data_IF_722007190465
#
_entry.id   IF_722007190465
#
_cell.length_a   1.000
_cell.length_b   1.000
_cell.length_c   1.000
_cell.angle_alpha   90.00
_cell.angle_beta   90.00
_cell.angle_gamma   90.00
#
_symmetry.space_group_name_H-M   'P 1'
#
loop_
_entity.id
_entity.type
_entity.pdbx_description
1 polymer ?
#
# COMPACT_ATOMS: atom_id res chain seq x y z
N UNK A 1 -29.08 5.33 69.81
CA UNK A 1 -28.23 6.79 69.83
C UNK A 1 -26.85 5.98 70.17
N UNK A 2 -26.81 5.26 71.00
CA UNK A 2 -25.60 4.41 71.44
C UNK A 2 -24.95 3.92 70.23
N UNK A 3 -25.12 3.30 69.36
CA UNK A 3 -23.76 2.41 67.99
C UNK A 3 -24.03 3.37 67.23
N UNK A 4 -24.29 4.31 67.13
CA UNK A 4 -23.66 5.41 65.65
C UNK A 4 -22.93 6.10 66.24
N UNK A 5 -22.39 6.34 67.55
CA UNK A 5 -21.36 7.19 67.78
C UNK A 5 -20.31 6.35 67.80
N UNK A 6 -20.13 4.68 68.01
CA UNK A 6 -19.03 4.09 67.90
C UNK A 6 -18.75 3.50 66.35
N UNK A 7 -19.71 3.72 65.56
CA UNK A 7 -18.75 3.74 63.97
C UNK A 7 -17.83 5.06 63.68
N UNK A 8 -17.94 6.07 64.29
CA UNK A 8 -17.68 7.68 64.00
C UNK A 8 -16.41 7.79 65.30
N UNK A 9 -16.36 6.48 66.00
CA UNK A 9 -15.22 6.85 67.07
C UNK A 9 -14.19 6.04 66.76
N UNK A 10 -13.92 5.20 65.62
CA UNK A 10 -13.09 4.65 64.51
C UNK A 10 -12.58 5.20 63.81
N UNK A 11 -12.65 6.82 63.76
CA UNK A 11 -12.19 7.07 62.53
C UNK A 11 -10.55 8.15 63.42
N UNK A 12 -9.71 7.06 63.34
CA UNK A 12 -8.53 7.91 63.12
C UNK A 12 -8.51 8.59 62.10
N UNK A 13 -8.74 10.03 61.96
CA UNK A 13 -8.72 10.76 60.85
C UNK A 13 -7.05 10.85 60.68
N UNK A 14 -7.58 10.35 58.89
CA UNK A 14 -5.78 10.27 58.53
C UNK A 14 -4.65 11.79 58.67
N UNK A 15 -4.02 11.64 59.45
CA UNK A 15 -2.85 12.54 59.56
C UNK A 15 -2.66 12.77 58.50
N UNK A 16 -2.33 15.12 58.58
CA UNK A 16 -1.25 15.41 57.20
C UNK A 16 -0.35 14.67 56.81
N UNK A 17 0.20 13.89 57.71
CA UNK A 17 1.71 13.53 57.79
C UNK A 17 1.31 12.42 56.81
N UNK A 18 0.40 11.32 57.32
CA UNK A 18 0.17 9.96 56.51
C UNK A 18 -0.26 10.43 55.19
N UNK A 19 -1.08 11.37 55.05
CA UNK A 19 -1.46 11.72 53.65
C UNK A 19 -0.17 12.16 52.69
N UNK A 20 0.48 12.96 53.07
CA UNK A 20 1.78 13.52 52.53
C UNK A 20 2.44 12.35 52.28
N UNK A 21 2.89 11.20 53.60
CA UNK A 21 3.87 10.20 53.40
C UNK A 21 3.39 8.67 51.76
N UNK A 22 2.00 9.05 52.00
CA UNK A 22 0.97 8.01 50.97
C UNK A 22 1.44 8.89 49.65
N UNK A 23 0.89 10.24 49.42
CA UNK A 23 1.02 11.04 48.53
C UNK A 23 2.57 10.67 48.24
N UNK A 24 3.87 10.98 48.60
CA UNK A 24 4.97 10.68 48.23
C UNK A 24 5.11 9.38 48.11
N UNK A 25 4.73 8.29 48.74
CA UNK A 25 5.13 6.67 48.11
C UNK A 25 4.48 6.52 46.73
N UNK A 26 2.81 6.81 46.92
CA UNK A 26 2.29 6.83 45.33
C UNK A 26 3.07 7.64 44.31
N UNK A 27 3.90 8.58 44.89
CA UNK A 27 4.58 9.01 43.24
C UNK A 27 5.67 8.61 43.09
N UNK A 28 6.01 7.96 44.06
CA UNK A 28 7.58 7.14 44.08
C UNK A 28 7.11 5.70 43.16
N UNK A 29 6.00 5.35 43.46
CA UNK A 29 5.38 3.85 42.65
C UNK A 29 5.35 4.31 41.28
N UNK A 30 4.23 5.39 41.04
CA UNK A 30 4.23 5.89 39.51
C UNK A 30 5.53 6.34 38.78
N UNK A 31 6.24 6.69 39.41
CA UNK A 31 7.95 6.83 39.01
C UNK A 31 8.18 5.86 38.49
N UNK A 32 8.35 4.37 39.09
CA UNK A 32 9.25 3.37 38.45
C UNK A 32 8.18 3.05 37.47
N UNK A 33 6.71 2.88 37.81
CA UNK A 33 5.96 2.29 36.69
C UNK A 33 5.95 2.67 35.11
N UNK A 34 6.01 4.28 35.54
CA UNK A 34 6.27 5.20 34.38
C UNK A 34 7.82 4.66 33.32
N UNK A 35 8.93 4.46 34.21
CA UNK A 35 10.40 3.89 33.63
C UNK A 35 9.98 2.51 32.85
N UNK A 36 9.30 1.75 33.51
CA UNK A 36 9.13 0.44 33.08
C UNK A 36 8.10 0.41 31.68
N UNK A 37 6.56 1.26 32.36
CA UNK A 37 5.83 1.32 31.06
C UNK A 37 6.93 1.78 29.28
N UNK A 38 7.52 3.04 29.74
CA UNK A 38 8.09 3.20 28.23
C UNK A 38 8.76 2.10 27.00
N UNK A 39 9.58 1.31 27.84
CA UNK A 39 9.89 0.24 26.95
C UNK A 39 8.87 -0.67 26.19
N UNK A 40 7.85 -0.62 27.23
CA UNK A 40 7.24 -2.03 27.01
C UNK A 40 5.93 -1.19 25.79
N UNK A 41 5.68 -0.05 26.00
CA UNK A 41 4.74 0.78 24.94
C UNK A 41 5.66 0.58 23.86
N UNK A 42 6.93 1.12 23.59
CA UNK A 42 7.53 0.89 22.52
C UNK A 42 7.55 -0.23 21.39
N UNK A 43 7.91 -1.54 22.61
CA UNK A 43 7.98 -2.84 21.65
C UNK A 43 6.60 -2.99 21.03
N UNK A 44 5.17 -2.72 22.25
CA UNK A 44 4.00 -2.57 21.65
C UNK A 44 3.91 -1.85 20.30
N UNK A 45 4.64 -0.55 20.40
CA UNK A 45 4.37 -0.10 18.97
C UNK A 45 4.74 -0.41 18.06
N UNK A 46 6.20 -1.06 17.74
CA UNK A 46 6.99 -1.93 16.79
C UNK A 46 5.79 -2.58 16.58
N UNK A 47 5.22 -3.43 17.66
CA UNK A 47 5.06 -5.02 17.21
C UNK A 47 3.46 -4.82 16.24
N UNK A 48 2.81 -3.57 16.85
CA UNK A 48 1.39 -2.55 15.94
C UNK A 48 2.11 -2.36 14.62
N UNK A 49 2.51 -1.51 14.57
CA UNK A 49 3.34 -1.32 13.57
C UNK A 49 3.94 -2.13 12.54
N UNK A 50 3.99 -3.19 12.47
CA UNK A 50 4.60 -4.41 11.91
C UNK A 50 3.95 -5.34 11.94
N UNK A 51 2.74 -5.44 12.61
CA UNK A 51 1.46 -6.81 12.02
C UNK A 51 0.41 -5.65 11.44
N UNK A 52 0.70 -4.34 11.27
CA UNK A 52 -0.34 -3.65 10.48
C UNK A 52 0.86 -3.61 8.82
N UNK A 53 2.10 -3.42 8.71
CA UNK A 53 2.34 -3.64 7.50
C UNK A 53 2.37 -5.21 6.79
N UNK A 54 2.59 -6.13 7.91
CA UNK A 54 2.10 -7.59 7.30
C UNK A 54 0.88 -7.83 6.76
N UNK A 55 -0.63 -6.92 7.64
CA UNK A 55 -1.55 -7.09 6.74
C UNK A 55 -1.71 -5.85 5.48
N UNK A 56 -0.89 -4.97 5.89
CA UNK A 56 -0.96 -4.39 4.12
C UNK A 56 0.10 -5.14 3.24
N UNK A 57 0.78 -5.62 3.62
CA UNK A 57 1.75 -6.41 2.46
C UNK A 57 0.65 -7.66 1.93
N UNK A 58 0.30 -8.66 2.65
CA UNK A 58 -0.55 -9.34 2.43
C UNK A 58 -2.01 -9.04 1.39
N UNK A 59 -2.44 -8.69 1.77
CA UNK A 59 -3.86 -7.79 0.98
C UNK A 59 -3.51 -7.13 -0.30
N UNK A 60 -2.21 -6.52 -0.18
CA UNK A 60 -1.63 -6.01 -1.50
C UNK A 60 -1.21 -7.22 -2.22
N UNK A 61 -0.59 -8.29 -1.90
CA UNK A 61 -0.25 -9.40 -2.64
C UNK A 61 -1.43 -10.03 -3.20
N UNK A 62 -2.58 -10.43 -2.51
CA UNK A 62 -3.95 -10.99 -2.39
C UNK A 62 -4.37 -10.19 -4.07
N UNK A 63 -4.19 -8.97 -4.06
CA UNK A 63 -4.92 -7.96 -4.80
C UNK A 63 -4.07 -8.15 -6.03
N UNK A 64 -2.52 -8.01 -5.74
CA UNK A 64 -1.86 -7.97 -7.19
C UNK A 64 -1.85 -9.37 -7.93
N UNK A 65 -2.23 -10.68 -7.30
CA UNK A 65 -2.14 -12.20 -7.51
C UNK A 65 -3.49 -12.20 -8.10
N UNK A 66 -4.25 -11.42 -7.61
CA UNK A 66 -6.03 -12.03 -7.88
C UNK A 66 -5.98 -11.35 -9.41
N UNK A 67 -5.21 -10.14 -9.53
CA UNK A 67 -5.44 -9.13 -10.92
C UNK A 67 -4.22 -10.14 -12.21
N UNK A 68 -2.90 -10.20 -11.60
CA UNK A 68 -2.11 -10.47 -12.68
C UNK A 68 -2.12 -12.24 -13.12
N UNK A 69 -3.22 -12.82 -12.61
CA UNK A 69 -3.28 -13.97 -12.55
C UNK A 69 -4.33 -14.57 -13.73
N UNK A 70 -4.93 -13.31 -14.30
CA UNK A 70 -6.14 -13.31 -14.68
C UNK A 70 -5.81 -12.64 -16.38
N UNK A 71 -4.63 -12.58 -16.61
CA UNK A 71 -4.08 -12.05 -17.68
C UNK A 71 -4.12 -12.89 -18.77
N UNK A 72 -4.42 -12.59 -20.28
CA UNK A 72 -4.92 -13.53 -21.28
C UNK A 72 -3.83 -13.29 -22.47
N UNK A 73 -3.67 -11.95 -22.78
CA UNK A 73 -2.84 -11.50 -24.27
C UNK A 73 -1.39 -11.46 -23.69
N UNK A 74 -0.63 -10.82 -23.34
CA UNK A 74 0.55 -10.52 -22.74
C UNK A 74 0.97 -10.38 -21.31
N UNK A 75 2.02 -10.31 -21.31
CA UNK A 75 2.86 -9.30 -19.57
C UNK A 75 4.22 -9.15 -19.81
N UNK A 76 4.28 -8.20 -19.35
CA UNK A 76 5.24 -6.60 -19.41
C UNK A 76 5.36 -6.27 -18.18
N UNK A 77 6.99 -5.67 -17.56
CA UNK A 77 7.28 -5.37 -16.64
C UNK A 77 7.64 -3.73 -17.16
N UNK A 78 8.32 -2.41 -15.91
CA UNK A 78 8.78 -1.74 -15.99
C UNK A 78 9.50 -1.39 -15.18
N UNK A 79 10.93 -0.84 -15.29
CA UNK A 79 11.49 0.21 -14.38
C UNK A 79 10.79 0.94 -13.54
N UNK A 80 9.66 1.24 -13.80
CA UNK A 80 9.00 2.51 -13.11
C UNK A 80 7.63 2.75 -13.45
N UNK A 81 6.64 2.51 -13.10
CA UNK A 81 5.22 2.64 -13.62
C UNK A 81 5.14 4.48 -13.44
N UNK A 82 5.87 5.32 -13.36
CA UNK A 82 5.76 6.63 -13.33
C UNK A 82 5.29 6.88 -14.69
N UNK A 83 5.69 6.47 -15.69
CA UNK A 83 6.06 7.11 -16.66
C UNK A 83 6.17 5.78 -17.88
N UNK A 84 5.37 5.16 -18.52
CA UNK A 84 5.58 3.91 -19.25
C UNK A 84 5.67 4.41 -21.10
N UNK A 85 5.51 5.35 -21.01
CA UNK A 85 5.34 5.72 -22.85
C UNK A 85 6.66 5.79 -23.76
N UNK A 86 6.67 5.41 -24.54
CA UNK A 86 7.92 4.61 -25.75
C UNK A 86 9.18 4.11 -24.89
N UNK A 87 8.24 3.32 -23.51
CA UNK A 87 9.67 2.48 -23.14
C UNK A 87 9.11 1.02 -23.22
N UNK A 88 10.46 0.58 -24.11
CA UNK A 88 10.65 -1.62 -23.86
C UNK A 88 10.13 -2.21 -22.71
N UNK A 89 9.83 -3.03 -22.75
CA UNK A 89 9.69 -4.49 -21.33
C UNK A 89 10.42 -4.54 -21.27
N UNK A 90 10.55 -4.64 -19.59
CA UNK A 90 11.56 -5.69 -18.82
C UNK A 90 11.05 -7.10 -18.80
N UNK A 91 11.65 -8.15 -18.12
CA UNK A 91 11.11 -9.12 -17.07
C UNK A 91 10.91 -8.67 -15.65
N UNK A 92 11.60 -7.43 -15.44
CA UNK A 92 11.18 -7.15 -13.77
C UNK A 92 11.34 -6.08 -13.59
N UNK A 93 10.61 -5.37 -12.62
CA UNK A 93 10.87 -4.01 -12.42
C UNK A 93 9.31 -3.18 -11.22
N UNK A 94 9.72 -2.37 -11.40
CA UNK A 94 8.14 -1.74 -9.97
C UNK A 94 7.01 -1.66 -10.16
N UNK A 95 6.48 -2.27 -11.74
CA UNK A 95 5.17 -1.92 -12.15
C UNK A 95 5.13 -2.84 -13.36
N UNK A 96 3.90 -3.56 -13.44
CA UNK A 96 3.73 -4.39 -14.23
C UNK A 96 2.33 -4.53 -15.07
N UNK A 97 2.46 -4.72 -16.35
CA UNK A 97 1.50 -4.21 -17.61
C UNK A 97 1.08 -6.07 -18.11
N UNK A 98 -0.19 -6.26 -18.45
CA UNK A 98 -0.96 -6.90 -18.80
C UNK A 98 -1.91 -6.65 -19.57
N UNK A 99 -1.91 -7.53 -20.89
CA UNK A 99 -3.45 -7.59 -21.74
C UNK A 99 -4.45 -8.26 -21.39
N UNK A 100 -5.29 -7.97 -21.82
CA UNK A 100 -6.59 -8.65 -22.42
C UNK A 100 -7.14 -8.59 -23.64
N UNK A 101 -7.38 -9.78 -23.90
CA UNK A 101 -8.41 -10.13 -24.85
C UNK A 101 -9.78 -9.67 -24.89
N UNK A 102 -10.16 -8.68 -25.38
CA UNK A 102 -11.73 -8.47 -25.31
C UNK A 102 -12.31 -9.62 -26.35
N UNK A 103 -13.67 -9.80 -25.84
CA UNK A 103 -14.94 -10.48 -27.00
C UNK A 103 -15.52 -9.26 -28.08
N UNK A 104 -14.83 -7.71 -27.79
CA UNK A 104 -15.37 -6.90 -28.54
C UNK A 104 -13.59 -6.99 -29.58
N UNK A 105 -13.28 -7.51 -29.64
CA UNK A 105 -12.33 -7.70 -30.58
C UNK A 105 -10.66 -6.50 -30.52
N UNK A 106 -10.81 -5.41 -28.83
CA UNK A 106 -10.08 -4.94 -28.89
C UNK A 106 -9.14 -4.97 -28.12
N UNK A 107 -7.81 -4.51 -27.46
CA UNK A 107 -6.64 -4.76 -26.70
C UNK A 107 -6.64 -3.81 -25.73
N UNK A 108 -7.05 -4.95 -24.69
CA UNK A 108 -7.22 -4.10 -23.42
C UNK A 108 -6.15 -4.34 -22.67
N UNK A 109 -5.34 -3.31 -21.46
CA UNK A 109 -4.06 -3.54 -20.81
C UNK A 109 -4.72 -2.78 -19.24
N UNK A 110 -3.61 -3.25 -18.34
CA UNK A 110 -3.87 -2.68 -16.71
C UNK A 110 -2.39 -2.27 -16.30
N UNK A 111 -2.56 -1.51 -16.14
CA UNK A 111 -0.85 -1.38 -15.39
C UNK A 111 -1.49 -0.93 -13.63
N UNK A 112 -0.14 -2.01 -13.12
CA UNK A 112 -0.17 -2.13 -11.89
C UNK A 112 0.84 -1.56 -11.26
N UNK A 113 1.16 -0.54 -10.50
CA UNK A 113 1.94 0.31 -9.86
C UNK A 113 1.83 0.93 -8.45
N UNK A 114 3.05 1.22 -7.93
CA UNK A 114 3.07 1.41 -6.40
C UNK A 114 4.19 3.02 -6.57
N UNK A 115 4.09 3.36 -7.88
CA UNK A 115 5.46 4.20 -8.05
C UNK A 115 4.70 5.85 -7.82
N UNK A 116 3.34 5.87 -7.75
CA UNK A 116 2.65 7.17 -8.30
C UNK A 116 2.92 7.61 -9.93
N UNK A 117 1.58 8.66 -9.99
CA UNK A 117 1.13 9.02 -10.73
C UNK A 117 1.30 10.27 -11.26
N UNK A 118 1.02 10.96 -12.44
CA UNK A 118 0.35 12.42 -12.77
C UNK A 118 -1.23 12.16 -12.38
N UNK A 119 -1.75 13.82 -12.52
CA UNK A 119 -3.30 13.86 -12.85
C UNK A 119 -3.69 12.38 -13.89
N UNK A 120 -4.63 12.16 -13.76
CA UNK A 120 -4.60 10.85 -15.24
C UNK A 120 -6.51 11.16 -15.48
N UNK A 121 -6.40 11.67 -16.75
CA UNK A 121 -7.42 11.96 -17.68
C UNK A 121 -8.54 11.00 -18.18
N UNK A 122 -9.46 10.44 -17.91
CA UNK A 122 -10.47 9.65 -18.07
C UNK A 122 -11.34 9.40 -19.06
N UNK A 123 -10.98 8.51 -20.28
CA UNK A 123 -11.39 9.01 -21.61
C UNK A 123 -12.53 7.66 -21.94
N UNK A 124 -14.07 8.15 -22.21
CA UNK A 124 -15.04 7.19 -22.75
C UNK A 124 -15.18 7.42 -24.15
N UNK A 125 -15.34 6.69 -25.07
CA UNK A 125 -15.41 6.85 -26.08
C UNK A 125 -15.33 8.64 -26.87
N UNK A 126 -14.10 8.32 -26.89
CA UNK A 126 -13.08 9.56 -27.22
C UNK A 126 -13.46 10.84 -26.55
N UNK A 127 -14.26 11.02 -25.63
CA UNK A 127 -14.67 11.95 -24.91
C UNK A 127 -14.06 11.70 -23.83
N UNK A 128 -13.44 13.18 -22.79
CA UNK A 128 -13.17 13.60 -21.69
C UNK A 128 -14.26 13.33 -20.70
N UNK A 129 -14.17 11.96 -19.91
CA UNK A 129 -15.33 11.34 -18.66
C UNK A 129 -15.31 12.38 -17.08
N UNK A 130 -13.73 12.91 -17.09
CA UNK A 130 -12.91 12.88 -15.90
C UNK A 130 -11.71 13.19 -15.60
N UNK A 131 -11.26 13.50 -14.10
CA UNK A 131 -9.75 13.61 -14.10
C UNK A 131 -10.19 12.80 -12.84
N UNK A 132 -8.62 11.89 -12.12
CA UNK A 132 -8.47 11.94 -10.75
C UNK A 132 -7.06 12.65 -10.88
N UNK A 133 -7.11 13.21 -9.46
CA UNK A 133 -5.97 13.01 -8.68
C UNK A 133 -4.72 12.72 -9.20
N UNK A 134 -3.63 13.32 -8.81
CA UNK A 134 -2.44 12.69 -8.99
C UNK A 134 -2.30 11.98 -7.29
N UNK A 135 -1.42 10.83 -7.63
CA UNK A 135 -1.17 9.88 -6.48
C UNK A 135 0.07 10.30 -5.99
N UNK A 136 0.22 10.07 -5.02
CA UNK A 136 2.02 9.94 -4.13
C UNK A 136 1.93 8.18 -4.51
N UNK A 137 3.54 8.59 -4.33
CA UNK A 137 4.52 6.79 -4.59
C UNK A 137 3.90 6.17 -3.03
N UNK A 138 3.89 5.13 -3.15
CA UNK A 138 3.73 4.59 -1.75
C UNK A 138 2.39 3.81 -2.10
N UNK A 139 1.66 4.12 -2.71
CA UNK A 139 -0.53 3.56 -3.06
C UNK A 139 -0.56 2.92 -4.41
N UNK A 140 -0.68 1.47 -4.14
CA UNK A 140 -1.09 0.80 -5.16
C UNK A 140 -2.11 1.28 -6.23
N UNK A 141 -2.14 1.66 -7.30
CA UNK A 141 -2.63 2.49 -8.83
C UNK A 141 -3.24 1.10 -9.71
N UNK A 142 -3.90 1.34 -10.15
CA UNK A 142 -4.68 0.53 -11.26
C UNK A 142 -5.07 1.64 -12.13
N UNK A 143 -3.92 1.15 -13.21
CA UNK A 143 -4.63 2.00 -14.97
C UNK A 143 -5.09 0.97 -15.71
N UNK A 144 -6.42 1.37 -16.37
CA UNK A 144 -6.88 0.28 -17.34
C UNK A 144 -6.84 1.27 -18.86
N UNK A 145 -6.06 0.92 -19.77
CA UNK A 145 -5.76 1.13 -21.25
C UNK A 145 -6.91 0.68 -22.21
N UNK A 146 -7.04 1.05 -22.93
CA UNK A 146 -7.61 0.52 -24.24
C UNK A 146 -7.50 1.41 -25.46
N UNK A 147 -6.67 0.63 -26.30
CA UNK A 147 -5.81 0.02 -27.20
C UNK A 147 -4.70 0.82 -27.22
N UNK A 148 -4.19 0.58 -26.31
CA UNK A 148 -2.61 1.46 -26.22
C UNK A 148 -2.54 2.22 -25.42
N UNK A 149 -1.62 2.67 -24.52
CA UNK A 149 -1.41 4.16 -23.72
C UNK A 149 -1.48 5.29 -24.18
N UNK A 150 -1.75 6.18 -24.04
CA UNK A 150 -1.59 7.81 -24.13
C UNK A 150 -1.30 8.43 -22.72
N UNK A 151 -0.95 9.65 -23.54
CA UNK A 151 -0.68 10.76 -22.51
C UNK A 151 -0.97 11.96 -23.08
N UNK A 152 -1.42 13.46 -22.43
CA UNK A 152 -1.86 14.45 -22.92
C UNK A 152 -0.44 15.21 -22.97
N UNK A 153 -0.51 16.49 -23.37
CA UNK A 153 0.28 17.28 -23.87
C UNK A 153 1.55 17.36 -22.58
N UNK A 154 1.26 17.17 -21.43
CA UNK A 154 1.28 17.66 -20.21
C UNK A 154 3.15 16.58 -19.66
N UNK A 155 2.36 15.84 -20.44
CA UNK A 155 2.46 14.00 -19.89
C UNK A 155 1.73 13.47 -19.12
N UNK A 156 1.13 13.97 -18.97
CA UNK A 156 0.02 13.17 -17.97
C UNK A 156 -0.43 11.62 -18.53
N UNK A 157 -0.67 10.61 -17.76
CA UNK A 157 -1.90 9.61 -18.36
C UNK A 157 -3.32 10.03 -18.74
N UNK A 158 -3.52 9.40 -20.20
CA UNK A 158 -4.96 9.17 -20.56
C UNK A 158 -5.18 7.92 -20.47
N UNK A 159 -5.96 7.14 -19.06
CA UNK A 159 -6.54 6.14 -19.37
C UNK A 159 -8.53 6.30 -19.45
N UNK A 160 -8.55 4.57 -20.09
CA UNK A 160 -10.20 4.39 -19.57
C UNK A 160 -10.99 4.53 -18.41
N UNK A 161 -9.91 3.91 -17.28
CA UNK A 161 -10.21 3.45 -15.99
C UNK A 161 -8.90 4.29 -15.05
N UNK A 162 -8.84 4.77 -13.97
CA UNK A 162 -8.09 5.00 -12.77
C UNK A 162 -8.32 4.46 -11.86
N UNK A 163 -7.92 3.82 -10.75
CA UNK A 163 -8.43 3.77 -9.44
C UNK A 163 -6.86 3.33 -8.47
N UNK A 164 -7.09 4.43 -6.99
CA UNK A 164 -6.24 3.84 -6.18
C UNK A 164 -6.66 2.79 -5.36
N UNK A 165 -6.76 1.82 -5.24
CA UNK A 165 -7.17 0.32 -4.74
C UNK A 165 -8.12 0.89 -3.45
N UNK A 166 -6.87 1.29 -2.73
CA UNK A 166 -6.75 1.28 -1.09
C UNK A 166 -7.11 3.07 -0.78
N UNK A 167 -8.12 3.23 0.09
CA UNK A 167 -7.87 4.40 0.77
C UNK A 167 -6.74 4.93 1.15
N UNK A 168 -6.28 5.72 1.69
CA UNK A 168 -5.04 5.91 2.71
C UNK A 168 -5.11 5.99 3.79
N UNK A 169 -6.36 5.37 4.79
CA UNK A 169 -6.22 5.08 6.01
C UNK A 169 -6.23 3.38 5.87
N UNK A 170 -6.38 2.71 4.73
CA UNK A 170 -5.47 1.33 4.72
C UNK A 170 -4.60 1.09 5.17
N UNK A 171 -3.36 1.74 5.00
CA UNK A 171 -1.83 2.00 4.09
C UNK A 171 -1.46 2.27 6.36
N UNK A 172 -2.57 2.84 7.00
CA UNK A 172 -2.13 3.01 8.32
C UNK A 172 -0.96 4.56 8.38
N UNK A 173 -1.03 4.67 7.79
CA UNK A 173 0.38 6.09 7.53
C UNK A 173 2.20 5.45 6.88
N UNK A 174 1.92 4.30 6.36
CA UNK A 174 2.89 3.23 6.01
C UNK A 174 2.62 3.56 4.00
N UNK A 175 3.85 3.20 3.54
CA UNK A 175 3.67 3.50 2.32
C UNK A 175 4.43 1.69 1.51
N UNK A 176 3.89 1.77 0.60
CA UNK A 176 3.97 0.19 0.13
C UNK A 176 5.14 0.72 -1.53
N UNK A 177 6.33 -0.48 -1.53
CA UNK A 177 7.05 -0.15 -3.02
C UNK A 177 6.21 -1.89 -3.63
N UNK A 178 6.69 -2.26 -4.68
CA UNK A 178 5.89 -3.00 -5.79
C UNK A 178 7.29 -3.30 -6.27
N UNK A 179 7.84 -4.81 -6.74
CA UNK A 179 8.82 -5.31 -7.28
C UNK A 179 8.23 -6.46 -7.99
N UNK A 180 8.41 -6.61 -9.50
CA UNK A 180 7.78 -7.84 -10.26
C UNK A 180 8.92 -8.69 -10.61
N UNK A 181 9.18 -10.06 -11.11
CA UNK A 181 9.97 -10.43 -11.63
C UNK A 181 9.48 -11.87 -12.42
N UNK A 182 9.02 -11.71 -14.18
CA UNK A 182 8.27 -13.06 -15.07
C UNK A 182 9.59 -13.96 -14.89
N UNK A 183 8.93 -14.79 -14.81
CA UNK A 183 9.85 -16.38 -14.93
C UNK A 183 9.46 -16.70 -15.98
N UNK A 184 9.38 -16.82 -17.56
CA UNK A 184 9.05 -17.16 -18.98
C UNK A 184 9.00 -18.90 -18.69
N UNK A 185 9.95 -18.89 -18.31
CA UNK A 185 10.34 -20.36 -18.65
C UNK A 185 9.13 -21.29 -17.70
N UNK A 186 8.76 -20.95 -16.50
CA UNK A 186 8.20 -21.35 -15.48
C UNK A 186 6.99 -20.55 -15.33
N UNK A 187 6.25 -19.95 -16.46
CA UNK A 187 5.12 -19.10 -16.38
C UNK A 187 4.29 -18.75 -15.35
N UNK A 188 5.50 -18.15 -14.51
CA UNK A 188 4.76 -17.36 -13.34
C UNK A 188 5.60 -16.21 -13.38
N UNK A 189 4.88 -15.37 -12.20
CA UNK A 189 5.50 -14.10 -11.74
C UNK A 189 5.72 -13.65 -9.92
N UNK A 190 6.69 -13.53 -9.95
CA UNK A 190 6.95 -12.99 -8.28
C UNK A 190 7.10 -11.81 -8.53
N UNK A 191 5.78 -11.62 -7.09
CA UNK A 191 5.28 -10.19 -6.88
C UNK A 191 6.08 -9.75 -5.59
N UNK A 192 6.92 -8.92 -5.28
CA UNK A 192 7.66 -8.33 -3.87
C UNK A 192 6.83 -7.50 -3.35
N UNK A 193 5.82 -7.20 -2.13
CA UNK A 193 5.76 -5.69 -1.88
C UNK A 193 6.92 -5.70 -0.47
N UNK A 194 6.95 -4.21 -0.25
CA UNK A 194 7.91 -3.77 0.64
C UNK A 194 7.01 -2.68 1.29
N UNK A 195 6.75 -2.66 2.58
CA UNK A 195 6.46 -1.45 3.25
C UNK A 195 7.53 -1.04 4.19
N UNK A 196 7.51 0.43 3.77
CA UNK A 196 7.82 1.36 4.36
C UNK A 196 7.37 2.62 5.30
N UNK A 197 8.19 2.92 6.28
CA UNK A 197 7.71 3.71 7.04
C UNK A 197 6.90 5.49 6.80
N UNK A 198 8.58 5.81 5.82
CA UNK A 198 8.48 7.25 5.01
C UNK A 198 8.30 7.36 4.03
N UNK A 199 7.57 8.39 3.36
CA UNK A 199 7.18 8.73 1.98
C UNK A 199 8.22 8.75 0.85
N UNK A 200 9.41 8.48 1.00
CA UNK A 200 10.49 8.40 0.46
C UNK A 200 11.04 6.99 -0.24
N UNK A 201 10.57 5.70 0.27
CA UNK A 201 10.69 4.94 0.25
C UNK A 201 11.74 3.89 0.76
N UNK A 202 12.40 4.51 1.51
CA UNK A 202 13.70 4.03 2.22
C UNK A 202 13.68 3.37 3.74
N UNK A 203 13.20 3.97 4.47
CA UNK A 203 12.83 2.85 5.64
C UNK A 203 11.93 1.86 5.94
N UNK A 204 12.25 0.56 5.75
CA UNK A 204 12.32 -0.42 5.12
C UNK A 204 11.30 -1.20 6.42
N UNK A 205 10.07 -1.45 6.79
CA UNK A 205 9.80 -2.13 8.32
C UNK A 205 9.24 -3.68 7.34
N UNK A 206 8.58 -4.29 6.74
CA UNK A 206 8.30 -5.33 6.08
C UNK A 206 8.33 -5.65 4.63
N UNK A 207 8.85 -7.09 4.35
CA UNK A 207 8.92 -7.42 2.94
C UNK A 207 8.02 -8.94 2.56
N UNK A 208 8.03 -8.88 1.92
CA UNK A 208 7.13 -10.40 1.38
C UNK A 208 7.12 -10.66 0.31
N UNK A 209 6.96 -11.83 -0.30
CA UNK A 209 7.19 -12.30 -1.51
C UNK A 209 6.17 -13.36 -2.23
N UNK A 210 5.26 -13.44 -3.18
CA UNK A 210 4.33 -14.40 -3.51
C UNK A 210 4.46 -14.48 -4.97
N UNK A 211 5.10 -16.06 -5.22
CA UNK A 211 4.78 -16.78 -6.76
C UNK A 211 3.56 -16.59 -7.04
N UNK A 212 3.11 -16.24 -8.13
CA UNK A 212 1.57 -16.00 -9.00
C UNK A 212 1.65 -16.96 -10.72
N UNK A 213 0.93 -18.44 -10.46
CA UNK A 213 0.99 -19.38 -11.48
C UNK A 213 0.08 -18.14 -12.35
N UNK A 214 0.60 -17.68 -13.50
CA UNK A 214 -0.40 -17.31 -14.77
C UNK A 214 -1.37 -18.41 -14.95
N UNK A 215 -2.56 -18.37 -14.97
CA UNK A 215 -3.78 -19.23 -15.68
C UNK A 215 -3.73 -19.60 -17.08
N UNK A 216 -2.84 -18.89 -17.69
CA UNK A 216 -3.04 -18.94 -19.45
C UNK A 216 -1.44 -18.75 -19.52
N UNK A 217 -0.79 -19.56 -20.69
CA UNK A 217 0.37 -19.71 -21.55
C UNK A 217 0.14 -18.57 -22.20
N UNK A 218 0.88 -16.84 -21.73
CA UNK A 218 0.93 -15.85 -22.35
C UNK A 218 2.64 -15.40 -22.30
N UNK A 219 2.81 -14.88 -23.35
CA UNK A 219 4.03 -14.59 -23.83
C UNK A 219 4.16 -13.35 -23.38
N UNK A 220 6.18 -12.79 -23.08
CA UNK A 220 6.25 -12.13 -22.40
C UNK A 220 6.75 -10.64 -23.65
N UNK A 221 6.14 -9.48 -23.33
CA UNK A 221 6.51 -8.70 -24.05
C UNK A 221 7.43 -7.43 -23.69
N UNK A 222 8.09 -7.36 -24.55
CA UNK A 222 9.48 -6.06 -25.00
C UNK A 222 9.15 -5.23 -25.85
N UNK A 223 8.11 -5.20 -26.41
CA UNK A 223 7.83 -4.13 -27.75
C UNK A 223 7.30 -2.99 -26.88
N UNK A 224 7.52 -1.68 -27.32
CA UNK A 224 6.65 -0.14 -26.56
C UNK A 224 5.32 -0.62 -27.13
N UNK A 225 4.53 -0.54 -26.63
CA UNK A 225 2.81 -1.06 -25.99
C UNK A 225 2.16 0.42 -26.04
N UNK A 226 2.84 1.62 -25.58
CA UNK A 226 2.86 2.48 -24.83
C UNK A 226 3.20 3.96 -25.94
N UNK A 227 2.17 4.40 -26.37
CA UNK A 227 2.86 5.64 -27.50
C UNK A 227 2.00 7.06 -27.27
N UNK A 228 3.20 7.74 -27.33
CA UNK A 228 2.01 9.30 -27.09
C UNK A 228 1.14 9.16 -28.39
N UNK A 229 -0.54 9.64 -27.77
CA UNK A 229 -0.99 10.26 -29.14
C UNK A 229 -0.75 11.52 -29.78
N UNK A 230 -0.72 11.76 -30.74
CA UNK A 230 -0.42 12.92 -31.33
C UNK A 230 -1.87 13.70 -30.91
N UNK A 231 -1.36 15.33 -30.54
CA UNK A 231 -2.32 16.10 -29.76
C UNK A 231 -3.19 16.66 -31.40
#
# INVERSE_FOLDING_TARGET
MKRIRSILRGREGMTLVELVVGAGLLCLVIGIFSASLRPAAEVSRRTQELNSAELIADDLLETVRSKVETATDYIKCYDSGTDVTNKTGSSEGSAIEFGYETEQGYNAAELLTADGCGPTKIVIADKVSGEQPRVEKGYLVERYYKDGYSQDADGNPIARAMTKTYAEGFYMGLRAGLYFKIDEAKHTVTATVTIYRDKDLTDKIYSDSLIIDLRYDIPVKTEVTATKKPA
#
